data_IF_426090963491
#
_entry.id   IF_426090963491
#
_cell.length_a   1.000
_cell.length_b   1.000
_cell.length_c   1.000
_cell.angle_alpha   90.00
_cell.angle_beta   90.00
_cell.angle_gamma   90.00
#
_symmetry.space_group_name_H-M   'P 1'
#
loop_
_entity.id
_entity.type
_entity.pdbx_description
1 polymer ?
#
# COMPACT_ATOMS: atom_id res chain seq x y z
N UNK A 1 -8.24 -4.15 -38.22
CA UNK A 1 -8.13 -5.29 -38.02
C UNK A 1 -6.71 -4.79 -36.23
N UNK A 2 -6.36 -5.76 -35.85
CA UNK A 2 -5.95 -5.87 -34.45
C UNK A 2 -4.56 -4.61 -34.66
N UNK A 3 -3.66 -4.74 -35.54
CA UNK A 3 -2.73 -3.77 -36.53
C UNK A 3 -2.74 -2.08 -36.37
N UNK A 4 -4.21 -2.35 -36.90
CA UNK A 4 -5.17 -1.22 -37.13
C UNK A 4 -5.29 0.14 -35.64
N UNK A 5 -5.94 -1.13 -34.78
CA UNK A 5 -6.31 -0.63 -33.29
C UNK A 5 -5.25 -0.16 -32.95
N UNK A 6 -3.65 -1.26 -32.67
CA UNK A 6 -2.63 -0.97 -32.15
C UNK A 6 -1.86 0.44 -32.90
N UNK A 7 -1.91 0.87 -33.72
CA UNK A 7 -1.64 1.57 -34.47
C UNK A 7 -2.33 3.20 -34.28
N UNK A 8 -3.62 3.19 -33.96
CA UNK A 8 -4.38 4.13 -33.46
C UNK A 8 -4.15 4.73 -32.28
N UNK A 9 -4.34 3.37 -30.98
CA UNK A 9 -3.67 3.55 -30.11
C UNK A 9 -2.60 4.22 -29.76
N UNK A 10 -1.77 4.23 -30.53
CA UNK A 10 -0.20 4.68 -30.38
C UNK A 10 -0.35 6.35 -30.41
N UNK A 11 -1.11 6.04 -32.38
CA UNK A 11 -0.82 7.83 -32.48
C UNK A 11 -1.89 8.79 -31.34
N UNK A 12 -2.73 8.08 -30.78
CA UNK A 12 -3.46 9.22 -29.96
C UNK A 12 -2.95 9.08 -29.01
N UNK A 13 -2.04 8.15 -28.49
CA UNK A 13 -1.30 8.17 -27.03
C UNK A 13 -0.33 9.70 -26.92
N UNK A 14 0.26 9.44 -28.73
CA UNK A 14 1.28 10.69 -28.27
C UNK A 14 0.41 12.15 -28.60
N UNK A 15 -0.49 11.58 -29.10
CA UNK A 15 -1.27 13.54 -29.41
C UNK A 15 -2.05 13.95 -27.88
N UNK A 16 -2.32 13.08 -27.06
CA UNK A 16 -2.83 13.21 -25.80
C UNK A 16 -2.52 13.58 -24.57
N UNK A 17 -0.90 13.28 -24.87
CA UNK A 17 0.07 13.41 -23.63
C UNK A 17 -0.04 12.80 -22.58
N UNK A 18 0.19 11.94 -22.18
CA UNK A 18 -0.48 10.94 -21.15
C UNK A 18 -1.10 11.18 -19.89
N UNK A 19 -2.73 12.32 -20.57
CA UNK A 19 -3.34 12.56 -20.36
C UNK A 19 -4.37 11.89 -19.68
N UNK A 20 -4.57 11.12 -20.44
CA UNK A 20 -5.58 9.69 -21.26
C UNK A 20 -5.06 8.09 -21.05
N UNK A 21 -6.00 7.34 -20.40
CA UNK A 21 -5.68 5.98 -20.48
C UNK A 21 -6.27 5.53 -21.24
N UNK A 22 -5.79 5.27 -23.16
CA UNK A 22 -6.49 4.63 -23.86
C UNK A 22 -6.72 2.49 -24.03
N UNK A 23 -7.96 2.99 -23.55
CA UNK A 23 -8.23 1.12 -23.40
C UNK A 23 -8.95 0.45 -24.50
N UNK A 24 -8.34 -0.38 -25.41
CA UNK A 24 -8.82 -0.88 -26.53
C UNK A 24 -9.62 -1.80 -26.15
N UNK A 25 -11.30 -1.93 -26.97
CA UNK A 25 -12.58 -2.68 -26.83
C UNK A 25 -12.53 -3.51 -28.02
N UNK A 26 -12.99 -4.69 -28.12
CA UNK A 26 -13.18 -5.55 -29.38
C UNK A 26 -14.47 -5.51 -29.23
N UNK A 27 -15.20 -4.97 -30.07
CA UNK A 27 -16.74 -5.13 -30.57
C UNK A 27 -17.04 -6.25 -31.54
N UNK A 28 -17.91 -7.03 -30.79
CA UNK A 28 -18.84 -8.11 -31.93
C UNK A 28 -18.82 -7.96 -33.02
N UNK A 29 -18.43 -8.45 -33.87
CA UNK A 29 -18.88 -7.91 -35.39
C UNK A 29 -19.82 -9.42 -35.93
N UNK A 30 -20.99 -8.94 -35.46
CA UNK A 30 -21.98 -10.06 -35.44
C UNK A 30 -22.57 -9.19 -36.85
N UNK A 31 -23.18 -10.29 -38.16
CA UNK A 31 -23.71 -9.43 -38.88
C UNK A 31 -25.22 -9.78 -38.68
N UNK A 32 -25.89 -8.88 -39.66
CA UNK A 32 -27.12 -8.20 -39.63
C UNK A 32 -28.09 -8.89 -39.65
N UNK A 33 -28.20 -9.92 -40.32
CA UNK A 33 -28.63 -11.01 -40.80
C UNK A 33 -29.16 -11.93 -39.59
N UNK A 34 -27.57 -11.85 -38.51
CA UNK A 34 -27.79 -13.27 -37.27
C UNK A 34 -28.88 -12.40 -36.40
N UNK A 35 -28.58 -10.87 -36.48
CA UNK A 35 -29.12 -10.27 -35.38
C UNK A 35 -30.84 -10.13 -35.54
N UNK A 36 -30.88 -10.07 -36.88
CA UNK A 36 -32.51 -10.27 -37.13
C UNK A 36 -33.01 -11.43 -36.99
N UNK A 37 -32.15 -12.48 -36.96
CA UNK A 37 -32.50 -13.89 -35.96
C UNK A 37 -32.87 -14.21 -34.60
N UNK A 38 -32.28 -13.12 -34.03
CA UNK A 38 -32.57 -13.16 -32.83
C UNK A 38 -31.11 -13.95 -31.88
N UNK A 39 -29.91 -14.21 -32.89
CA UNK A 39 -28.31 -14.49 -32.50
C UNK A 39 -27.91 -13.35 -31.48
N UNK A 40 -27.48 -13.61 -30.45
CA UNK A 40 -26.43 -13.15 -29.54
C UNK A 40 -25.27 -13.26 -29.93
N UNK A 41 -24.58 -12.00 -29.84
CA UNK A 41 -22.86 -12.75 -29.69
C UNK A 41 -22.68 -13.81 -28.87
N UNK A 42 -21.67 -14.47 -28.96
CA UNK A 42 -21.33 -15.30 -27.57
C UNK A 42 -20.27 -14.64 -27.29
N UNK A 43 -20.89 -14.08 -25.59
CA UNK A 43 -19.76 -13.63 -24.61
C UNK A 43 -18.75 -14.73 -24.13
N UNK A 44 -17.50 -13.79 -25.21
CA UNK A 44 -16.61 -14.35 -24.67
C UNK A 44 -16.12 -14.50 -23.33
N UNK A 45 -15.37 -15.35 -22.82
CA UNK A 45 -14.85 -15.62 -21.48
C UNK A 45 -13.80 -14.77 -21.17
N UNK A 46 -13.40 -14.36 -20.18
CA UNK A 46 -12.10 -13.72 -19.70
C UNK A 46 -11.23 -14.17 -20.50
N UNK A 47 -10.90 -15.39 -20.94
CA UNK A 47 -9.53 -16.13 -21.25
C UNK A 47 -9.62 -15.81 -23.01
N UNK A 48 -10.74 -15.28 -23.88
CA UNK A 48 -10.82 -15.02 -24.93
C UNK A 48 -10.88 -13.40 -25.45
N UNK A 49 -11.16 -12.67 -24.64
CA UNK A 49 -11.52 -11.40 -24.84
C UNK A 49 -10.16 -10.67 -24.52
N UNK A 50 -9.07 -11.12 -24.22
CA UNK A 50 -7.89 -10.38 -23.82
C UNK A 50 -7.35 -9.62 -22.91
N UNK A 51 -6.96 -10.09 -21.51
CA UNK A 51 -6.50 -9.53 -20.63
C UNK A 51 -7.33 -8.65 -19.54
N UNK A 52 -7.53 -8.69 -18.66
CA UNK A 52 -8.50 -7.91 -17.31
C UNK A 52 -7.69 -6.45 -16.84
N UNK A 53 -8.05 -5.59 -17.18
CA UNK A 53 -7.55 -4.38 -16.32
C UNK A 53 -7.52 -4.34 -14.93
N UNK A 54 -6.85 -4.18 -14.01
CA UNK A 54 -7.81 -3.92 -12.70
C UNK A 54 -6.85 -2.56 -12.01
N UNK A 55 -7.69 -1.62 -11.62
CA UNK A 55 -7.09 -0.73 -10.74
C UNK A 55 -7.33 -1.39 -9.72
N UNK A 56 -6.05 -1.17 -9.05
CA UNK A 56 -6.10 -1.42 -7.60
C UNK A 56 -5.60 0.34 -6.49
N UNK A 57 -6.27 0.59 -5.55
CA UNK A 57 -5.98 1.15 -4.64
C UNK A 57 -5.73 0.86 -3.22
N UNK A 58 -5.06 1.65 -2.83
CA UNK A 58 -4.07 0.61 -1.45
C UNK A 58 -4.40 1.58 -0.69
N UNK A 59 -5.45 1.65 0.38
CA UNK A 59 -5.24 1.93 1.76
C UNK A 59 -3.91 2.10 2.81
N UNK A 60 -3.19 3.29 2.05
CA UNK A 60 -1.58 2.91 2.63
C UNK A 60 -1.91 3.42 4.37
N UNK A 61 -2.99 4.46 4.61
CA UNK A 61 -3.09 4.68 6.37
C UNK A 61 -3.44 3.97 7.08
N UNK A 62 -4.28 2.77 6.36
CA UNK A 62 -4.93 1.49 7.35
C UNK A 62 -3.71 0.48 7.55
N UNK A 63 -2.67 0.23 6.27
CA UNK A 63 -2.03 -0.31 6.46
C UNK A 63 -0.73 0.04 7.39
N UNK A 64 -0.36 1.55 7.55
CA UNK A 64 0.51 2.46 8.49
C UNK A 64 0.15 2.01 9.98
N UNK A 65 -1.31 2.55 9.94
CA UNK A 65 -2.07 2.46 10.65
C UNK A 65 -1.96 0.40 12.21
N UNK A 66 -1.85 -0.07 11.14
CA UNK A 66 -2.11 -1.46 11.97
C UNK A 66 -0.77 -1.93 12.27
N UNK A 67 -0.08 -1.31 11.20
CA UNK A 67 1.81 -1.64 11.79
C UNK A 67 2.25 -0.74 13.07
N UNK A 68 1.52 0.57 13.11
CA UNK A 68 1.98 0.90 14.30
C UNK A 68 1.23 0.50 15.56
N UNK A 69 -0.02 -0.15 15.68
CA UNK A 69 -0.53 -0.51 16.82
C UNK A 69 0.49 -1.81 17.32
N UNK A 70 1.21 -2.61 16.12
CA UNK A 70 2.04 -3.33 16.74
C UNK A 70 3.03 -3.09 16.97
N UNK A 71 3.80 -2.17 16.53
CA UNK A 71 5.06 -1.18 17.17
C UNK A 71 4.49 -0.96 18.78
N UNK A 72 3.29 -0.32 18.65
CA UNK A 72 2.94 0.18 20.03
C UNK A 72 3.15 -0.54 21.04
N UNK A 73 2.72 -1.77 20.71
CA UNK A 73 2.57 -2.88 21.97
C UNK A 73 3.79 -3.73 22.60
N UNK A 74 4.45 -3.50 21.10
CA UNK A 74 6.60 -4.42 21.05
C UNK A 74 6.74 -3.09 21.95
N UNK A 75 6.51 -1.95 21.77
CA UNK A 75 7.25 -0.65 22.81
C UNK A 75 7.12 -1.11 24.26
N UNK A 76 5.65 -0.84 24.61
CA UNK A 76 4.86 -0.74 25.98
C UNK A 76 5.44 -2.45 26.31
N UNK A 77 5.73 -3.35 26.03
CA UNK A 77 6.06 -4.76 26.46
C UNK A 77 7.75 -4.75 27.00
N UNK A 78 8.26 -3.85 25.65
CA UNK A 78 10.04 -3.64 26.03
C UNK A 78 10.45 -2.87 27.07
N UNK A 79 9.62 -1.63 27.21
CA UNK A 79 9.81 -0.81 28.55
C UNK A 79 8.96 -1.39 29.83
N UNK A 80 8.11 -1.86 29.89
CA UNK A 80 7.94 -2.88 30.84
C UNK A 80 8.89 -3.66 31.66
N UNK A 81 9.47 -4.61 30.86
CA UNK A 81 10.63 -5.78 30.69
C UNK A 81 11.74 -4.52 31.35
N UNK A 82 12.14 -3.96 30.50
CA UNK A 82 13.04 -2.68 31.09
C UNK A 82 13.13 -1.69 31.98
N UNK A 83 12.13 -1.96 32.45
CA UNK A 83 11.41 -1.06 33.69
C UNK A 83 12.08 0.59 33.73
N UNK A 84 11.18 0.83 32.14
CA UNK A 84 10.95 2.15 31.70
C UNK A 84 9.92 3.00 31.88
N UNK A 85 9.29 3.62 32.90
CA UNK A 85 8.51 4.31 33.41
C UNK A 85 7.87 5.48 32.25
N UNK A 86 6.90 5.37 31.92
CA UNK A 86 5.75 5.88 30.51
C UNK A 86 4.29 6.63 31.19
N UNK A 87 4.19 8.06 31.01
CA UNK A 87 2.69 7.99 31.68
C UNK A 87 1.80 7.94 30.72
N UNK A 88 2.03 8.15 29.36
CA UNK A 88 1.26 7.88 28.29
C UNK A 88 1.86 7.51 26.83
N UNK A 89 1.16 6.87 26.42
CA UNK A 89 1.63 5.75 24.67
C UNK A 89 0.26 5.82 23.89
N UNK A 90 0.42 6.33 23.01
CA UNK A 90 -0.70 6.66 21.96
C UNK A 90 -0.33 7.00 20.65
N UNK A 91 -1.11 6.65 19.71
CA UNK A 91 -1.06 6.63 18.41
C UNK A 91 -1.68 8.02 17.93
N UNK A 92 -1.08 9.14 16.76
CA UNK A 92 -1.92 10.49 16.86
C UNK A 92 -1.12 11.10 15.16
N UNK A 93 -2.26 11.26 14.51
CA UNK A 93 -1.57 11.84 13.20
C UNK A 93 -0.48 11.05 12.63
N UNK A 94 -0.65 9.14 12.67
CA UNK A 94 0.22 8.32 12.01
C UNK A 94 1.30 8.51 12.76
N UNK A 95 1.93 8.62 14.26
CA UNK A 95 2.83 8.94 14.97
C UNK A 95 3.03 7.72 15.94
N UNK A 96 3.57 7.33 16.47
CA UNK A 96 3.82 6.78 18.09
C UNK A 96 4.34 8.17 18.73
N UNK A 97 3.40 8.23 19.91
CA UNK A 97 3.19 9.07 20.83
C UNK A 97 4.12 8.06 22.32
N UNK A 98 5.32 8.87 22.82
CA UNK A 98 5.27 8.24 23.98
C UNK A 98 6.00 9.48 24.87
N UNK A 99 5.39 9.63 26.07
CA UNK A 99 5.29 10.50 27.10
C UNK A 99 5.80 9.65 28.51
N UNK A 100 7.03 10.16 28.55
CA UNK A 100 7.88 9.18 30.01
C UNK A 100 7.67 10.21 31.07
N UNK A 101 7.62 9.22 32.81
CA UNK A 101 7.02 9.92 33.97
C UNK A 101 8.50 11.10 34.33
N UNK A 102 9.65 10.40 34.14
CA UNK A 102 10.80 11.02 34.78
C UNK A 102 11.92 11.20 33.70
N UNK A 103 13.04 11.76 33.96
CA UNK A 103 13.92 12.51 32.60
C UNK A 103 14.68 11.19 32.59
N UNK A 104 15.14 9.93 33.36
CA UNK A 104 16.07 9.43 33.47
C UNK A 104 15.10 7.83 32.59
N UNK A 105 13.98 7.44 32.57
CA UNK A 105 12.77 6.81 31.78
C UNK A 105 12.96 7.51 30.62
N UNK A 106 12.98 8.59 30.13
CA UNK A 106 13.30 9.19 28.62
C UNK A 106 14.29 9.23 28.38
N UNK A 107 15.74 9.08 28.61
CA UNK A 107 16.64 8.71 28.76
C UNK A 107 17.31 7.67 28.23
N UNK A 108 16.86 6.71 29.17
CA UNK A 108 16.60 5.34 28.93
C UNK A 108 16.13 4.64 27.60
N UNK A 109 14.89 5.28 27.52
CA UNK A 109 13.97 4.57 26.49
C UNK A 109 14.59 5.17 25.35
N UNK A 110 15.15 6.36 25.04
CA UNK A 110 15.94 6.70 24.11
C UNK A 110 17.51 6.11 24.05
N UNK A 111 18.34 5.81 24.99
CA UNK A 111 19.28 4.87 24.57
C UNK A 111 18.82 4.06 24.38
N UNK A 112 18.04 3.22 25.30
CA UNK A 112 17.73 1.64 24.11
C UNK A 112 17.63 1.73 22.69
N UNK A 113 16.55 3.15 22.27
CA UNK A 113 16.23 3.35 20.97
C UNK A 113 17.00 3.24 20.04
N UNK A 114 18.26 4.04 20.57
CA UNK A 114 19.70 4.14 19.40
C UNK A 114 20.50 3.11 19.10
N UNK A 115 20.16 2.21 20.22
CA UNK A 115 21.07 0.73 20.54
C UNK A 115 20.49 -0.12 19.82
N UNK A 116 19.27 -0.59 19.87
CA UNK A 116 18.15 -1.61 19.67
C UNK A 116 18.50 -1.34 17.85
N UNK A 117 18.57 -0.20 17.43
CA UNK A 117 18.38 -0.05 15.98
C UNK A 117 19.96 0.31 15.27
N UNK A 118 20.93 0.01 15.53
CA UNK A 118 21.97 0.41 14.66
C UNK A 118 22.22 0.41 13.35
N UNK A 119 21.73 1.69 12.49
CA UNK A 119 21.78 1.25 10.76
C UNK A 119 20.20 1.15 10.22
N UNK A 120 19.20 0.81 11.03
CA UNK A 120 18.15 0.25 10.58
C UNK A 120 16.89 0.89 11.10
N UNK A 121 17.18 1.97 12.36
CA UNK A 121 15.88 2.56 12.71
C UNK A 121 15.94 4.33 11.98
N UNK A 122 17.37 4.64 11.55
CA UNK A 122 17.39 6.27 11.11
C UNK A 122 16.99 5.97 9.21
N UNK A 123 16.72 4.46 9.02
CA UNK A 123 16.07 4.77 7.40
C UNK A 123 14.34 3.95 7.86
N UNK A 124 14.02 3.51 8.91
CA UNK A 124 12.72 3.48 9.25
C UNK A 124 11.39 4.44 9.76
N UNK A 125 12.53 5.04 10.89
CA UNK A 125 11.37 6.17 11.51
C UNK A 125 12.33 7.02 11.77
N UNK A 126 12.10 8.03 12.33
CA UNK A 126 12.09 9.18 12.26
C UNK A 126 11.51 9.69 14.04
N UNK A 127 12.47 9.81 14.64
CA UNK A 127 12.52 10.33 15.86
C UNK A 127 12.51 11.92 16.23
N UNK A 128 11.38 12.17 16.69
CA UNK A 128 11.52 13.65 16.83
C UNK A 128 11.32 13.35 18.84
N UNK A 129 12.50 13.89 19.23
CA UNK A 129 13.07 14.38 20.62
C UNK A 129 11.99 15.59 21.15
N UNK A 130 11.27 15.59 22.28
CA UNK A 130 10.99 17.10 23.27
C UNK A 130 11.54 16.58 24.39
N UNK A 131 12.05 17.09 24.61
CA UNK A 131 13.00 16.89 26.09
C UNK A 131 12.09 17.91 27.06
N UNK A 132 11.44 18.46 26.90
CA UNK A 132 11.18 19.53 28.10
C UNK A 132 9.77 18.68 28.15
N UNK A 133 9.44 18.39 27.38
CA UNK A 133 8.20 16.95 27.68
C UNK A 133 8.15 15.79 28.20
N UNK A 134 9.42 15.72 28.01
CA UNK A 134 10.13 14.28 28.11
C UNK A 134 9.26 13.24 26.83
N UNK A 135 8.60 13.79 25.56
CA UNK A 135 8.22 13.01 24.66
C UNK A 135 8.99 12.59 23.59
N UNK A 136 8.96 11.42 23.38
CA UNK A 136 9.46 10.87 22.03
C UNK A 136 8.51 10.28 20.97
N UNK A 137 8.59 10.99 20.13
CA UNK A 137 7.77 11.22 18.81
C UNK A 137 8.48 9.59 17.59
N UNK A 138 7.68 8.67 17.19
CA UNK A 138 8.06 7.99 16.13
C UNK A 138 7.40 8.02 15.10
N UNK A 139 7.88 8.34 13.62
CA UNK A 139 6.96 8.66 12.38
C UNK A 139 8.04 7.92 11.68
N UNK A 140 6.99 6.96 10.67
CA UNK A 140 7.75 6.20 9.50
C UNK A 140 8.71 7.56 8.86
N UNK A 141 9.66 6.74 8.23
CA UNK A 141 10.50 8.00 7.42
C UNK A 141 10.08 7.31 5.67
N UNK A 142 10.40 8.41 4.41
CA UNK A 142 9.70 8.35 3.19
C UNK A 142 10.19 6.45 2.59
N UNK A 143 11.37 5.87 3.54
CA UNK A 143 11.41 4.83 2.62
C UNK A 143 11.41 3.66 3.01
N UNK A 144 10.77 3.75 4.34
CA UNK A 144 9.75 3.03 5.38
C UNK A 144 8.00 3.34 4.68
N UNK A 145 7.71 4.21 4.21
CA UNK A 145 6.41 4.22 3.63
C UNK A 145 6.73 3.53 2.31
N UNK A 146 7.62 4.36 1.28
CA UNK A 146 7.59 3.13 0.56
C UNK A 146 7.91 1.47 0.61
N UNK A 147 8.19 0.99 1.37
CA UNK A 147 8.24 -0.42 2.04
C UNK A 147 6.56 -0.81 2.41
N UNK A 148 6.01 -0.39 2.81
CA UNK A 148 5.33 -0.58 3.17
C UNK A 148 4.02 -0.76 2.10
N UNK A 149 4.01 0.49 0.94
CA UNK A 149 3.31 0.72 0.01
C UNK A 149 3.70 -0.28 -0.98
N UNK A 150 4.96 -0.92 -1.13
CA UNK A 150 5.33 -1.65 -2.10
C UNK A 150 5.13 -3.06 -1.76
N UNK A 151 5.00 -3.54 -0.65
CA UNK A 151 4.44 -4.57 0.47
C UNK A 151 2.74 -4.75 0.10
N UNK A 152 1.98 -3.82 0.61
CA UNK A 152 0.82 -3.99 0.69
C UNK A 152 0.32 -4.07 -1.10
N UNK A 153 0.58 -3.14 -2.00
CA UNK A 153 0.63 -3.35 -3.40
C UNK A 153 1.27 -5.42 -3.73
N UNK A 154 2.26 -5.57 -3.65
CA UNK A 154 2.49 -6.72 -3.58
C UNK A 154 1.31 -8.11 -2.82
N UNK A 155 0.81 -7.66 -2.40
CA UNK A 155 -0.02 -8.79 -1.11
C UNK A 155 -1.75 -8.75 -1.94
N UNK A 156 -2.04 -7.59 -2.28
CA UNK A 156 -2.81 -7.34 -3.28
C UNK A 156 -3.28 -8.04 -4.56
N UNK A 157 -2.27 -7.87 -5.19
CA UNK A 157 -1.74 -8.72 -6.18
C UNK A 157 -2.01 -9.96 -6.22
N UNK A 158 -1.39 -10.40 -5.43
CA UNK A 158 -1.46 -12.14 -5.14
C UNK A 158 -2.20 -12.66 -4.91
N UNK A 159 -3.55 -12.00 -3.70
CA UNK A 159 -4.82 -12.01 -2.97
C UNK A 159 -5.50 -11.47 -4.78
N UNK A 160 -5.73 -11.05 -5.66
CA UNK A 160 -6.08 -11.03 -6.90
C UNK A 160 -6.16 -11.71 -7.63
N UNK A 161 -4.88 -12.27 -8.02
CA UNK A 161 -4.37 -13.59 -8.50
C UNK A 161 -5.19 -14.99 -8.16
N UNK A 162 -4.96 -14.97 -6.83
CA UNK A 162 -4.95 -15.99 -6.35
C UNK A 162 -6.80 -16.21 -6.58
N UNK A 163 -7.50 -14.90 -6.47
CA UNK A 163 -9.12 -15.50 -6.33
C UNK A 163 -9.17 -15.47 -8.18
N UNK A 164 -8.52 -14.90 -8.93
CA UNK A 164 -8.94 -14.59 -10.13
C UNK A 164 -8.73 -16.19 -10.81
N UNK A 165 -7.33 -17.01 -10.61
CA UNK A 165 -7.19 -18.44 -10.83
C UNK A 165 -8.22 -19.19 -10.03
N UNK A 166 -8.63 -19.15 -9.15
CA UNK A 166 -9.63 -19.65 -8.17
C UNK A 166 -11.09 -19.69 -9.17
N UNK A 167 -11.64 -18.61 -9.64
CA UNK A 167 -12.20 -18.25 -10.69
C UNK A 167 -12.12 -19.06 -12.37
N UNK A 168 -11.19 -20.07 -12.34
CA UNK A 168 -10.65 -20.01 -13.45
C UNK A 168 -10.29 -19.68 -14.70
N UNK A 169 -9.92 -18.49 -14.39
CA UNK A 169 -9.66 -17.23 -15.24
C UNK A 169 -8.40 -17.00 -15.50
N UNK A 170 -7.71 -18.01 -16.13
CA UNK A 170 -6.23 -18.11 -16.47
C UNK A 170 -5.78 -17.13 -17.66
#
# INVERSE_FOLDING_TARGET
TLDQQLNSKTVLQNKLLDRVIIALNLEPSTPDWLKDLGGKPVKLGLDLSGGVHFLLEVDIDTAKQGRLELLLDTYRKTFKEDRIKFSDSSIKDLALHFTFRDQDSYNSALKKYRNDSPGLTGLQYIITERPSSKTLLLEYSDIALKEIRDYAVGQNLTTLRNRVNELGVS
#
